data_IF_297258556966
#
_entry.id   IF_297258556966
#
_cell.length_a   1.000
_cell.length_b   1.000
_cell.length_c   1.000
_cell.angle_alpha   90.00
_cell.angle_beta   90.00
_cell.angle_gamma   90.00
#
_symmetry.space_group_name_H-M   'P 1'
#
loop_
_entity.id
_entity.type
_entity.pdbx_description
1 polymer ?
#
# COMPACT_ATOMS: atom_id res chain seq x y z
N UNK A 1 18.72 -1.28 11.76
CA UNK A 1 17.56 -1.80 12.63
C UNK A 1 17.04 -3.03 12.51
N UNK A 2 17.31 -3.85 11.54
CA UNK A 2 16.71 -5.18 11.09
C UNK A 2 17.65 -6.36 11.14
N UNK A 3 18.76 -6.01 10.92
CA UNK A 3 20.01 -6.80 10.86
C UNK A 3 19.99 -7.59 9.52
N UNK A 4 19.23 -6.88 8.60
CA UNK A 4 18.67 -7.72 7.23
C UNK A 4 20.01 -8.04 6.43
N UNK A 5 20.97 -8.84 6.29
CA UNK A 5 22.24 -9.01 5.29
C UNK A 5 21.51 -8.05 3.83
N UNK A 6 22.57 -7.39 3.13
CA UNK A 6 22.25 -7.30 1.99
C UNK A 6 22.01 -8.27 0.93
N UNK A 7 22.80 -9.39 0.73
CA UNK A 7 22.43 -10.00 -0.44
C UNK A 7 21.57 -10.90 -0.27
N UNK A 8 20.46 -11.19 1.12
CA UNK A 8 19.58 -11.73 0.91
C UNK A 8 18.37 -10.42 0.66
N UNK A 9 18.49 -9.44 1.46
CA UNK A 9 17.68 -8.44 0.99
C UNK A 9 17.73 -7.45 -0.68
N UNK A 10 18.48 -7.86 -1.44
CA UNK A 10 18.81 -7.63 -2.95
C UNK A 10 18.02 -9.05 -3.76
N UNK A 11 17.95 -9.97 -3.53
CA UNK A 11 17.41 -10.99 -4.03
C UNK A 11 15.61 -11.08 -4.05
N UNK A 12 15.35 -10.21 -2.88
CA UNK A 12 13.79 -10.12 -2.33
C UNK A 12 13.81 -9.16 -3.18
N UNK A 13 14.56 -7.88 -3.42
CA UNK A 13 14.20 -6.86 -3.99
C UNK A 13 14.03 -7.08 -5.57
N UNK A 14 14.43 -7.84 -6.06
CA UNK A 14 14.22 -8.46 -7.22
C UNK A 14 12.47 -8.68 -7.85
N UNK A 15 12.04 -8.88 -7.07
CA UNK A 15 10.03 -9.12 -7.07
C UNK A 15 9.67 -7.92 -6.49
N UNK A 16 10.03 -6.92 -6.71
CA UNK A 16 9.95 -5.53 -6.09
C UNK A 16 10.05 -4.66 -7.14
N UNK A 17 9.12 -4.10 -7.61
CA UNK A 17 8.90 -3.24 -9.25
C UNK A 17 7.81 -1.91 -8.60
N UNK A 18 8.31 -0.40 -8.67
CA UNK A 18 7.91 0.51 -8.78
C UNK A 18 6.55 0.72 -9.68
N UNK A 19 5.71 1.30 -8.80
CA UNK A 19 4.39 1.51 -9.84
C UNK A 19 4.41 3.06 -9.70
N UNK A 20 4.00 3.71 -10.59
CA UNK A 20 4.06 5.48 -11.10
C UNK A 20 2.42 5.48 -11.29
N UNK A 21 1.87 5.99 -11.23
CA UNK A 21 0.11 6.06 -11.59
C UNK A 21 0.45 7.02 -12.99
N UNK A 22 -0.30 6.54 -14.06
CA UNK A 22 -0.39 7.82 -15.20
C UNK A 22 -1.04 8.57 -15.34
N UNK A 23 -1.88 9.09 -13.96
CA UNK A 23 -2.67 9.85 -14.04
C UNK A 23 -2.80 10.35 -12.51
N UNK A 24 -3.64 11.77 -11.79
CA UNK A 24 -3.62 12.28 -10.45
C UNK A 24 -4.83 10.55 -9.60
N UNK A 25 -4.64 10.37 -8.81
CA UNK A 25 -5.16 9.80 -7.48
C UNK A 25 -6.18 10.33 -6.61
N UNK A 26 -6.24 11.85 -7.21
CA UNK A 26 -7.47 12.09 -6.39
C UNK A 26 -8.62 11.44 -6.23
N UNK A 27 -9.41 10.70 -6.86
CA UNK A 27 -10.23 9.50 -6.73
C UNK A 27 -10.51 8.52 -5.76
N UNK A 28 -8.68 7.64 -5.45
CA UNK A 28 -8.18 7.05 -4.55
C UNK A 28 -8.14 7.96 -2.99
N UNK A 29 -7.47 9.00 -3.58
CA UNK A 29 -7.17 9.58 -1.97
C UNK A 29 -8.83 10.20 -1.58
N UNK A 30 -9.58 10.56 -1.97
CA UNK A 30 -11.05 10.80 -1.48
C UNK A 30 -11.74 9.51 -0.58
N UNK A 31 -11.41 7.97 -1.79
CA UNK A 31 -11.58 6.88 -1.04
C UNK A 31 -11.13 6.54 0.10
N UNK A 32 -9.87 7.01 0.02
CA UNK A 32 -8.89 6.73 1.64
C UNK A 32 -9.64 7.36 2.60
N UNK A 33 -9.81 8.90 2.24
CA UNK A 33 -10.36 10.01 3.17
C UNK A 33 -11.55 9.89 3.80
N UNK A 34 -12.31 8.81 3.24
CA UNK A 34 -13.77 8.70 3.68
C UNK A 34 -13.74 7.52 4.76
N UNK A 35 -12.65 6.34 4.40
CA UNK A 35 -11.96 5.44 5.48
C UNK A 35 -11.77 5.86 7.13
N UNK A 36 -10.20 7.33 6.83
CA UNK A 36 -9.55 7.61 8.10
C UNK A 36 -8.70 8.34 7.23
N UNK A 37 -7.82 8.76 8.42
CA UNK A 37 -6.43 9.69 7.60
C UNK A 37 -5.01 8.90 7.56
N UNK A 38 -4.67 9.17 6.66
CA UNK A 38 -3.22 8.83 6.84
C UNK A 38 -2.43 10.21 5.36
N UNK A 39 -1.03 10.35 5.87
CA UNK A 39 -0.56 11.06 5.09
C UNK A 39 1.04 10.48 4.16
N UNK A 40 1.46 11.53 3.40
CA UNK A 40 2.51 11.45 3.06
C UNK A 40 3.01 10.10 2.18
N UNK A 41 3.69 9.02 2.14
CA UNK A 41 3.72 7.90 1.74
C UNK A 41 2.76 7.20 2.26
N UNK A 42 2.37 6.81 3.70
CA UNK A 42 1.37 6.50 3.83
C UNK A 42 -0.07 5.76 2.70
N UNK A 43 -0.80 7.27 2.59
CA UNK A 43 -1.54 7.71 1.49
C UNK A 43 -1.02 7.70 0.09
N UNK A 44 -0.03 7.70 -0.28
CA UNK A 44 0.01 7.29 -1.35
C UNK A 44 0.31 6.49 -1.69
N UNK A 45 0.61 5.32 -0.53
CA UNK A 45 1.06 3.52 -1.06
C UNK A 45 -0.49 2.97 -1.16
N UNK A 46 -1.25 3.29 0.04
CA UNK A 46 -2.83 3.06 -0.60
C UNK A 46 -3.21 3.61 -1.77
N UNK A 47 -2.91 4.92 -2.08
CA UNK A 47 -3.41 5.38 -3.17
C UNK A 47 -3.57 4.59 -4.46
N UNK A 48 -2.08 4.13 -4.79
CA UNK A 48 -1.37 3.31 -5.67
C UNK A 48 -2.24 1.92 -5.51
N UNK A 49 -2.35 1.31 -4.28
CA UNK A 49 -3.10 0.47 -4.17
C UNK A 49 -4.32 -0.13 -5.19
N UNK A 50 -5.27 1.38 -4.71
CA UNK A 50 -6.25 1.61 -4.90
C UNK A 50 -6.27 1.73 -6.76
N UNK A 51 -5.66 2.28 -6.80
CA UNK A 51 -4.99 2.23 -8.11
C UNK A 51 -5.39 1.49 -9.36
N UNK A 52 -4.45 0.84 -9.00
CA UNK A 52 -4.42 -1.14 -9.57
C UNK A 52 -5.35 -1.86 -8.97
N UNK A 53 -5.99 -1.94 -8.19
CA UNK A 53 -7.55 -2.64 -7.88
C UNK A 53 -8.18 -1.48 -7.21
N UNK A 54 -9.20 -0.98 -7.99
CA UNK A 54 -10.35 -0.40 -7.60
C UNK A 54 -10.76 -0.78 -6.38
N UNK A 55 -11.53 -2.28 -6.48
CA UNK A 55 -11.90 -3.00 -5.57
C UNK A 55 -11.61 -3.83 -4.21
N UNK A 56 -10.00 -3.53 -4.34
CA UNK A 56 -9.46 -3.94 -3.47
C UNK A 56 -10.08 -5.41 -2.54
N UNK A 57 -10.00 -6.10 -3.57
CA UNK A 57 -10.02 -7.45 -3.31
C UNK A 57 -9.38 -8.65 -3.60
N UNK A 58 -8.66 -8.20 -4.59
CA UNK A 58 -7.26 -9.14 -5.43
C UNK A 58 -6.24 -8.97 -4.89
N UNK A 59 -5.58 -7.99 -4.19
CA UNK A 59 -4.52 -7.54 -3.72
C UNK A 59 -4.47 -7.79 -2.32
N UNK A 60 -3.02 -8.43 -1.79
CA UNK A 60 -2.75 -8.01 -0.43
C UNK A 60 -1.66 -6.97 -0.12
N UNK A 61 -2.55 -6.22 0.91
CA UNK A 61 -1.91 -5.05 1.08
C UNK A 61 -0.97 -4.82 2.40
N UNK A 62 0.31 -5.39 2.59
CA UNK A 62 1.72 -5.35 3.39
C UNK A 62 1.91 -3.95 3.58
N UNK A 63 2.05 -4.23 5.21
CA UNK A 63 2.59 -3.26 6.18
C UNK A 63 2.70 -3.44 7.45
N UNK A 64 3.94 -2.95 7.69
CA UNK A 64 4.05 -2.27 9.13
C UNK A 64 3.25 -1.77 9.74
N UNK A 65 2.75 -0.63 9.28
CA UNK A 65 2.11 0.44 9.95
C UNK A 65 0.68 0.16 10.48
N UNK A 66 0.08 0.07 11.66
CA UNK A 66 -0.75 -0.54 11.84
C UNK A 66 -2.22 0.10 11.31
N UNK A 67 -2.03 1.90 11.71
CA UNK A 67 -2.93 2.83 11.19
C UNK A 67 -3.37 2.11 9.61
N UNK A 68 -2.35 2.38 8.96
CA UNK A 68 -2.34 1.75 7.57
C UNK A 68 -3.15 0.72 7.20
N UNK A 69 -2.70 -0.53 7.55
CA UNK A 69 -3.09 -1.62 7.32
C UNK A 69 -5.05 -1.36 8.31
N UNK A 70 -5.28 -0.78 9.14
CA UNK A 70 -6.44 -0.78 9.36
C UNK A 70 -7.27 0.21 8.10
N UNK A 71 -6.69 0.70 8.09
CA UNK A 71 -7.53 1.61 6.68
C UNK A 71 -7.69 0.46 5.57
N UNK A 72 -6.53 0.21 5.19
CA UNK A 72 -6.45 -1.22 4.08
C UNK A 72 -7.38 -2.02 3.92
N UNK A 73 -7.72 -2.49 5.52
CA UNK A 73 -8.42 -3.51 5.72
C UNK A 73 -10.03 -2.90 5.52
N UNK A 74 -10.17 -1.68 5.81
CA UNK A 74 -11.57 -1.06 6.02
C UNK A 74 -11.92 -0.88 4.11
N UNK A 75 -10.64 -0.73 3.16
CA UNK A 75 -10.97 -0.63 1.95
C UNK A 75 -11.51 -1.66 1.52
N UNK A 76 -11.36 -2.99 1.84
CA UNK A 76 -11.09 -4.65 1.54
C UNK A 76 -10.23 -4.70 1.72
N UNK A 77 -8.90 -4.58 1.36
CA UNK A 77 -7.63 -4.98 1.39
C UNK A 77 -7.68 -6.27 2.30
N UNK A 78 -7.00 -7.33 1.65
CA UNK A 78 -6.19 -8.41 2.29
C UNK A 78 -4.70 -8.08 3.02
N UNK A 79 -4.84 -8.29 4.58
CA UNK A 79 -3.52 -7.80 4.66
C UNK A 79 -2.72 -9.21 5.03
N UNK A 80 -1.95 -9.08 5.55
CA UNK A 80 -0.60 -10.32 6.03
C UNK A 80 -0.38 -10.05 7.18
N UNK A 81 -0.38 -10.75 8.17
CA UNK A 81 -0.63 -10.60 9.66
C UNK A 81 0.91 -10.93 9.98
#
# INVERSE_FOLDING_TARGET
>A
REQVPWQFASEILEFVHPIIPERSLVPEYQKIFSHGYCRGADAFHLATALYLEPEAKNLVFLTADKTQGKIAASLGFRLLS
#
